data_IF_612428803170
#
_entry.id   IF_612428803170
#
_cell.length_a   1.000
_cell.length_b   1.000
_cell.length_c   1.000
_cell.angle_alpha   90.00
_cell.angle_beta   90.00
_cell.angle_gamma   90.00
#
_symmetry.space_group_name_H-M   'P 1'
#
loop_
_entity.id
_entity.type
_entity.pdbx_description
1 polymer ?
#
# COMPACT_ATOMS: atom_id res chain seq x y z
N UNK A 1 18.38 -9.13 5.13
CA UNK A 1 18.42 -8.10 4.72
C UNK A 1 18.90 -6.90 5.85
N UNK A 2 19.56 -5.47 5.47
CA UNK A 2 19.52 -4.28 5.93
C UNK A 2 18.46 -3.31 6.61
N UNK A 3 18.96 -2.98 7.86
CA UNK A 3 17.71 -2.24 8.38
C UNK A 3 18.42 -0.75 7.77
N UNK A 4 17.04 0.05 7.48
CA UNK A 4 17.93 1.78 6.40
C UNK A 4 17.74 2.66 8.27
N UNK A 5 16.76 2.39 8.80
CA UNK A 5 17.18 3.15 9.97
C UNK A 5 17.96 3.08 11.44
N UNK A 6 18.70 1.74 10.90
CA UNK A 6 19.97 1.58 12.16
C UNK A 6 20.79 0.95 11.44
N UNK A 7 20.66 0.20 9.94
CA UNK A 7 22.41 -0.52 10.01
C UNK A 7 22.37 -1.79 9.71
N UNK A 8 21.45 -2.55 11.08
CA UNK A 8 21.83 -4.14 11.73
C UNK A 8 21.22 -4.34 9.87
N UNK A 9 22.22 -5.67 9.95
CA UNK A 9 21.93 -6.78 9.24
C UNK A 9 20.58 -7.35 10.05
N UNK A 10 19.66 -8.08 9.38
CA UNK A 10 18.44 -9.03 9.64
C UNK A 10 18.18 -9.69 8.88
N UNK A 11 17.62 -10.89 9.13
CA UNK A 11 17.08 -12.41 8.06
C UNK A 11 16.03 -11.95 6.83
N UNK A 12 16.01 -12.31 5.91
CA UNK A 12 15.14 -11.95 5.03
C UNK A 12 13.64 -12.36 5.13
N UNK A 13 12.97 -13.28 6.49
CA UNK A 13 11.90 -13.36 6.51
C UNK A 13 11.72 -12.32 8.20
N UNK A 14 12.30 -11.66 8.12
CA UNK A 14 12.02 -10.75 9.47
C UNK A 14 11.24 -9.69 9.16
N UNK A 15 10.05 -9.63 9.83
CA UNK A 15 9.06 -8.06 9.68
C UNK A 15 9.48 -7.01 10.19
N UNK A 16 10.19 -7.22 11.60
CA UNK A 16 10.74 -5.53 11.93
C UNK A 16 12.36 -5.93 12.22
N UNK A 17 12.87 -4.97 12.49
CA UNK A 17 14.65 -4.88 13.10
C UNK A 17 14.84 -5.48 14.44
N UNK A 18 15.45 -6.49 14.51
CA UNK A 18 15.83 -7.13 15.94
C UNK A 18 16.51 -6.07 16.88
N UNK A 19 16.80 -4.94 16.13
CA UNK A 19 17.70 -3.81 17.14
C UNK A 19 16.83 -2.48 17.56
N UNK A 20 16.06 -1.97 16.47
CA UNK A 20 15.20 -0.66 16.32
C UNK A 20 13.77 -0.94 16.47
N UNK A 21 13.68 -2.36 16.09
CA UNK A 21 11.92 -2.29 16.23
C UNK A 21 11.16 -1.81 14.61
N UNK A 22 11.58 -1.16 13.43
CA UNK A 22 11.93 -0.16 12.37
C UNK A 22 11.37 -1.96 11.59
N UNK A 23 10.34 -1.51 10.78
CA UNK A 23 9.76 -2.34 10.03
C UNK A 23 10.27 -2.45 8.92
N UNK A 24 10.75 -4.12 8.49
CA UNK A 24 11.96 -4.00 7.05
C UNK A 24 11.00 -4.47 5.97
N UNK A 25 11.74 -3.94 5.00
CA UNK A 25 10.76 -4.01 4.10
C UNK A 25 11.54 -5.13 2.58
N UNK A 26 10.66 -5.83 2.34
CA UNK A 26 11.06 -7.08 1.66
C UNK A 26 12.07 -7.20 0.53
N UNK A 27 13.25 -7.63 -0.02
CA UNK A 27 13.52 -7.78 -1.39
C UNK A 27 13.04 -7.75 -2.44
N UNK A 28 13.22 -7.49 -3.51
CA UNK A 28 12.70 -8.27 -4.63
C UNK A 28 13.22 -8.96 -5.57
N UNK A 29 12.27 -10.05 -6.07
CA UNK A 29 12.96 -11.30 -6.70
C UNK A 29 12.78 -10.75 -8.01
N UNK A 30 13.71 -10.86 -8.74
CA UNK A 30 14.21 -10.68 -10.66
C UNK A 30 13.09 -11.59 -11.05
N UNK A 31 11.90 -11.76 -11.86
CA UNK A 31 11.55 -12.40 -12.60
C UNK A 31 12.15 -12.76 -14.17
N UNK A 32 12.90 -12.28 -14.51
CA UNK A 32 14.27 -12.41 -15.70
C UNK A 32 15.06 -13.76 -15.52
N UNK A 33 15.78 -13.17 -13.94
CA UNK A 33 17.13 -14.04 -13.75
C UNK A 33 17.24 -14.60 -12.73
N UNK A 34 15.80 -14.37 -11.73
CA UNK A 34 15.92 -14.98 -10.08
C UNK A 34 16.57 -14.49 -9.42
N UNK A 35 17.37 -12.79 -9.55
CA UNK A 35 18.32 -12.58 -8.27
C UNK A 35 17.18 -11.93 -7.69
N UNK A 36 17.63 -11.82 -6.14
CA UNK A 36 17.29 -10.94 -5.04
C UNK A 36 17.93 -9.66 -5.37
N UNK A 37 17.08 -8.63 -5.34
CA UNK A 37 17.26 -7.49 -5.56
C UNK A 37 16.91 -6.50 -3.84
N UNK A 38 17.48 -5.19 -3.67
CA UNK A 38 16.17 -3.99 -2.90
C UNK A 38 15.17 -4.04 -3.37
N UNK A 39 14.35 -3.55 -1.94
CA UNK A 39 12.67 -3.35 -2.06
C UNK A 39 12.33 -1.87 -2.80
N UNK A 40 13.19 -1.07 -3.28
CA UNK A 40 13.26 0.03 -3.60
C UNK A 40 14.46 0.56 -4.71
N UNK A 41 14.48 -1.34 -5.47
CA UNK A 41 15.28 -1.21 -6.76
C UNK A 41 13.90 -1.38 -7.71
N UNK A 42 14.37 -0.58 -8.94
CA UNK A 42 13.54 -0.07 -10.39
C UNK A 42 13.57 -1.61 -11.31
N UNK A 43 15.41 -1.77 -11.50
CA UNK A 43 16.07 -2.46 -12.27
C UNK A 43 16.87 -3.42 -11.32
N UNK A 44 16.75 -4.93 -12.11
CA UNK A 44 17.37 -5.91 -11.59
C UNK A 44 18.92 -5.41 -11.93
N UNK A 45 19.83 -5.10 -10.50
CA UNK A 45 21.64 -4.91 -10.53
C UNK A 45 21.88 -5.93 -11.16
N UNK A 46 21.23 -7.36 -11.51
CA UNK A 46 21.97 -8.64 -12.18
C UNK A 46 22.56 -8.60 -13.48
N UNK A 47 20.56 -8.10 -14.27
CA UNK A 47 20.26 -8.48 -15.20
C UNK A 47 19.95 -6.88 -16.04
N UNK A 48 19.26 -6.17 -15.46
CA UNK A 48 19.27 -4.90 -15.83
C UNK A 48 17.26 -4.85 -16.21
N UNK A 49 16.89 -6.22 -16.15
CA UNK A 49 15.59 -6.34 -16.51
C UNK A 49 14.75 -5.62 -15.15
N UNK A 50 13.54 -5.10 -15.74
CA UNK A 50 12.63 -4.24 -15.06
C UNK A 50 11.82 -4.82 -13.81
N UNK A 51 11.85 -4.43 -12.51
CA UNK A 51 11.28 -5.37 -11.04
C UNK A 51 10.08 -5.00 -11.27
N UNK A 52 9.34 -5.98 -10.67
CA UNK A 52 7.82 -6.01 -9.87
C UNK A 52 7.89 -4.30 -9.42
N UNK A 53 7.07 -3.33 -10.12
CA UNK A 53 6.41 -2.02 -8.84
C UNK A 53 5.49 -2.89 -7.50
N UNK A 54 5.98 -2.63 -6.57
CA UNK A 54 5.22 -3.35 -5.45
C UNK A 54 4.25 -2.31 -5.15
N UNK A 55 3.81 -1.09 -6.12
CA UNK A 55 2.80 0.11 -5.82
C UNK A 55 1.70 -0.91 -5.68
N UNK A 56 0.34 -0.49 -5.33
CA UNK A 56 -0.78 -1.12 -5.13
C UNK A 56 -1.06 -0.35 -6.60
N UNK A 57 -2.30 -1.94 -7.09
CA UNK A 57 -2.87 -1.27 -8.36
C UNK A 57 -4.66 -1.32 -8.06
N UNK A 58 -5.35 -0.30 -9.05
CA UNK A 58 -6.56 -0.30 -8.82
C UNK A 58 -6.94 -2.07 -9.09
N UNK A 59 -7.82 -2.44 -8.26
CA UNK A 59 -8.78 -3.54 -8.59
C UNK A 59 -9.53 -3.29 -9.74
N UNK A 60 -10.21 -2.39 -10.37
CA UNK A 60 -10.93 -2.61 -10.99
C UNK A 60 -10.63 -2.61 -12.38
N UNK A 61 -9.46 -1.89 -12.71
CA UNK A 61 -8.89 -1.12 -13.60
C UNK A 61 -7.31 -1.67 -14.50
N UNK A 62 -6.98 -2.17 -12.82
CA UNK A 62 -5.13 -2.66 -12.77
C UNK A 62 -4.43 -1.54 -13.17
N UNK A 63 -4.47 -0.17 -13.05
CA UNK A 63 -3.92 0.91 -13.10
C UNK A 63 -2.86 1.14 -11.97
N UNK A 64 -1.39 1.56 -11.88
CA UNK A 64 -0.78 1.70 -10.59
C UNK A 64 -1.38 2.57 -9.90
N UNK A 65 -1.63 2.51 -8.65
CA UNK A 65 -2.58 3.60 -7.69
C UNK A 65 -0.87 4.10 -6.36
N UNK A 66 -1.04 5.60 -6.45
CA UNK A 66 0.01 6.11 -5.69
C UNK A 66 -0.69 5.83 -4.23
N UNK A 67 1.14 5.62 -3.09
CA UNK A 67 0.77 5.86 -1.80
C UNK A 67 -0.44 6.86 -1.65
N UNK A 68 -1.08 6.30 -0.55
CA UNK A 68 -2.28 7.23 0.09
C UNK A 68 -3.56 7.49 -0.69
N UNK A 69 -3.41 7.49 -2.23
CA UNK A 69 -4.91 7.56 -3.12
C UNK A 69 -6.00 7.30 -2.51
N UNK A 70 -6.43 7.78 -2.43
CA UNK A 70 -8.04 7.29 -1.67
C UNK A 70 -8.95 6.52 -3.29
N UNK A 71 -9.10 7.46 -4.75
CA UNK A 71 -9.47 7.15 -6.21
C UNK A 71 -8.30 6.32 -6.56
N UNK A 72 -8.55 6.10 -7.56
CA UNK A 72 -7.79 5.75 -9.16
C UNK A 72 -7.58 7.30 -9.83
N UNK A 73 -6.92 7.30 -10.28
CA UNK A 73 -6.95 8.80 -10.91
C UNK A 73 -7.13 8.26 -12.41
N UNK A 74 -7.33 7.34 -13.14
CA UNK A 74 -7.64 6.47 -14.52
C UNK A 74 -9.19 6.37 -14.21
N UNK A 75 -9.89 6.03 -13.38
CA UNK A 75 -11.06 4.66 -13.64
C UNK A 75 -12.11 5.87 -12.54
N UNK A 76 -11.55 6.13 -11.32
CA UNK A 76 -12.31 6.73 -10.38
C UNK A 76 -12.77 6.22 -9.36
N UNK A 77 -12.10 4.63 -9.15
CA UNK A 77 -12.65 3.44 -8.27
C UNK A 77 -12.42 4.17 -7.40
N UNK A 78 -12.58 3.79 -5.91
CA UNK A 78 -12.10 3.94 -4.68
C UNK A 78 -10.88 3.15 -4.31
N UNK A 79 -10.21 3.19 -3.80
CA UNK A 79 -8.69 2.13 -3.58
C UNK A 79 -8.43 2.37 -2.36
N UNK A 80 -9.37 2.44 -1.36
CA UNK A 80 -8.83 2.21 0.15
C UNK A 80 -9.69 1.74 0.70
N UNK A 81 -9.44 1.11 2.02
CA UNK A 81 -10.96 0.32 2.45
C UNK A 81 -11.93 1.83 3.33
N UNK A 82 -12.86 1.39 3.79
CA UNK A 82 -14.02 2.71 4.26
C UNK A 82 -14.80 3.38 3.59
N UNK A 83 -15.46 4.27 4.00
CA UNK A 83 -16.10 5.19 3.48
C UNK A 83 -15.27 6.63 3.56
N UNK A 84 -15.02 7.02 2.30
CA UNK A 84 -14.99 8.27 1.88
C UNK A 84 -15.39 9.70 1.37
N UNK A 85 -15.41 10.70 2.85
CA UNK A 85 -16.40 11.63 2.81
C UNK A 85 -16.69 12.07 1.86
N UNK A 86 -17.48 12.66 0.96
CA UNK A 86 -17.63 12.97 -0.10
C UNK A 86 -17.42 14.82 0.11
N UNK A 87 -17.86 15.20 1.71
CA UNK A 87 -17.03 16.98 1.57
C UNK A 87 -16.14 17.26 1.86
N UNK A 88 -15.38 16.19 3.00
CA UNK A 88 -13.56 16.29 3.50
C UNK A 88 -12.86 15.31 3.35
N UNK A 89 -13.47 14.13 2.19
CA UNK A 89 -12.44 13.02 1.99
C UNK A 89 -11.48 12.70 2.70
N UNK A 90 -12.33 12.60 3.98
CA UNK A 90 -11.31 11.85 4.71
C UNK A 90 -11.86 10.05 4.61
N UNK A 91 -11.02 9.50 5.39
CA UNK A 91 -11.38 8.16 5.30
C UNK A 91 -12.53 7.91 6.48
N UNK A 92 -13.24 7.34 6.18
CA UNK A 92 -14.31 6.78 7.63
C UNK A 92 -14.15 5.27 7.66
N UNK A 93 -14.62 4.98 8.80
CA UNK A 93 -14.99 3.34 9.02
C UNK A 93 -16.33 3.02 7.99
N UNK A 94 -16.79 1.90 7.51
CA UNK A 94 -17.57 1.39 6.74
C UNK A 94 -18.87 1.26 7.32
N UNK A 95 -18.97 1.61 8.70
CA UNK A 95 -20.02 1.36 9.37
C UNK A 95 -20.68 2.78 9.69
N UNK A 96 -19.46 3.90 9.64
CA UNK A 96 -19.88 5.03 10.28
C UNK A 96 -21.03 5.57 9.52
N UNK A 97 -21.81 6.10 10.10
CA UNK A 97 -23.13 7.37 9.41
C UNK A 97 -22.42 8.72 9.47
N UNK A 98 -21.67 9.51 10.59
CA UNK A 98 -21.16 10.71 10.41
C UNK A 98 -20.02 10.82 10.35
N UNK A 99 -19.24 11.76 9.55
CA UNK A 99 -17.77 11.56 9.15
C UNK A 99 -17.06 12.57 10.37
N UNK A 100 -16.30 11.33 10.77
CA UNK A 100 -15.75 11.86 12.31
C UNK A 100 -14.75 13.24 11.92
N UNK A 101 -14.58 13.63 11.42
CA UNK A 101 -13.71 14.68 10.71
C UNK A 101 -14.52 15.80 10.92
N UNK A 102 -15.64 16.34 9.96
CA UNK A 102 -16.41 17.27 9.56
C UNK A 102 -17.87 16.96 10.14
N UNK A 103 -18.33 15.67 10.73
CA UNK A 103 -19.81 15.70 11.34
C UNK A 103 -20.74 15.53 10.09
N UNK A 104 -20.48 15.50 8.61
CA UNK A 104 -21.47 15.15 7.80
C UNK A 104 -21.77 14.17 7.67
N UNK A 105 -23.00 13.94 7.61
CA UNK A 105 -23.85 12.80 7.32
C UNK A 105 -23.10 11.64 5.81
N UNK A 106 -22.66 10.08 6.18
CA UNK A 106 -22.33 9.28 5.39
C UNK A 106 -22.71 8.85 4.68
N UNK A 107 -22.97 8.55 3.21
CA UNK A 107 -23.88 7.54 2.72
C UNK A 107 -23.42 6.12 2.93
N UNK A 108 -23.83 5.53 3.99
CA UNK A 108 -23.44 4.28 4.61
C UNK A 108 -24.55 3.10 3.40
N UNK A 109 -23.83 2.10 2.96
CA UNK A 109 -24.78 1.25 2.39
C UNK A 109 -25.61 1.02 3.07
N UNK A 110 -26.87 0.56 3.08
CA UNK A 110 -27.83 0.06 4.27
C UNK A 110 -27.18 -1.83 4.43
N UNK A 111 -26.75 -1.73 5.91
CA UNK A 111 -25.99 -2.88 6.09
C UNK A 111 -27.57 -3.90 5.81
N UNK A 112 -26.89 -5.26 5.15
CA UNK A 112 -27.67 -6.32 5.05
C UNK A 112 -28.36 -6.79 6.95
N UNK A 113 -28.85 -6.31 6.89
CA UNK A 113 -29.51 -6.74 8.56
C UNK A 113 -30.04 -8.11 8.37
N UNK A 114 -28.90 -8.71 9.39
CA UNK A 114 -28.84 -10.59 9.33
C UNK A 114 -29.78 -10.62 10.38
#
# INVERSE_FOLDING_TARGET
MLCRSCGRMNRDDDLFCSSCGAKLLRSKVCRACGAKNRHDATFCGTCGAKLPDDGLHCPSCGHPVGPHSQFCSNCGAQVVEGIVCGTCHSVNRDDARFCAFCGGALKVPAAAAS
#
